data_IF_621554828983
#
_entry.id   IF_621554828983
#
_cell.length_a   1.000
_cell.length_b   1.000
_cell.length_c   1.000
_cell.angle_alpha   90.00
_cell.angle_beta   90.00
_cell.angle_gamma   90.00
#
_symmetry.space_group_name_H-M   'P 1'
#
loop_
_entity.id
_entity.type
_entity.pdbx_description
1 polymer ?
#
# COMPACT_ATOMS: atom_id res chain seq x y z
N UNK A 1 -11.22 15.22 -12.73
CA UNK A 1 -10.54 14.78 -12.68
C UNK A 1 -9.62 14.61 -11.23
N UNK A 2 -9.84 14.33 -10.08
CA UNK A 2 -9.68 14.29 -8.57
C UNK A 2 -9.33 13.10 -7.91
N UNK A 3 -8.45 13.20 -7.19
CA UNK A 3 -7.90 11.73 -6.27
C UNK A 3 -8.28 10.47 -6.93
N UNK A 4 -7.62 10.19 -7.96
CA UNK A 4 -7.76 8.86 -9.01
C UNK A 4 -6.35 8.31 -8.87
N UNK A 5 -6.49 7.27 -8.10
CA UNK A 5 -5.23 6.25 -8.08
C UNK A 5 -4.54 5.98 -8.99
N UNK A 6 -3.21 6.51 -9.69
CA UNK A 6 -2.40 5.55 -10.67
C UNK A 6 -3.05 4.29 -10.96
N UNK A 7 -2.76 3.59 -11.90
CA UNK A 7 -1.98 2.32 -12.62
C UNK A 7 -1.13 1.52 -11.43
N UNK A 8 0.16 2.16 -10.97
CA UNK A 8 1.17 1.67 -10.20
C UNK A 8 0.50 1.46 -8.88
N UNK A 9 0.04 2.21 -8.37
CA UNK A 9 -0.52 2.38 -6.72
C UNK A 9 -1.64 1.37 -6.97
N UNK A 10 -2.48 0.96 -7.82
CA UNK A 10 -3.38 -0.05 -7.63
C UNK A 10 -2.59 -1.31 -7.26
N UNK A 11 -1.70 -1.63 -8.82
CA UNK A 11 -0.92 -2.96 -9.15
C UNK A 11 0.19 -3.29 -7.54
N UNK A 12 0.61 -2.23 -7.41
CA UNK A 12 1.32 -2.39 -5.81
C UNK A 12 0.37 -2.88 -4.74
N UNK A 13 -0.96 -2.07 -4.87
CA UNK A 13 -1.43 -2.86 -3.39
C UNK A 13 -2.19 -4.04 -3.45
N UNK A 14 -2.48 -4.16 -4.83
CA UNK A 14 -2.99 -5.37 -5.33
C UNK A 14 -2.28 -6.93 -4.88
N UNK A 15 -0.79 -6.64 -5.55
CA UNK A 15 -0.04 -7.62 -4.82
C UNK A 15 1.07 -7.26 -3.43
N UNK A 16 0.18 -6.44 -2.61
CA UNK A 16 0.63 -6.79 -1.10
C UNK A 16 -0.10 -7.68 -0.58
N UNK A 17 -1.73 -7.55 -1.10
CA UNK A 17 -2.96 -8.18 -0.77
C UNK A 17 -2.82 -9.45 -1.11
N UNK A 18 -2.18 -9.93 -2.27
CA UNK A 18 -2.13 -11.11 -2.63
C UNK A 18 -1.32 -12.05 -1.96
N UNK A 19 -0.31 -11.21 -1.58
CA UNK A 19 0.77 -12.03 -1.01
C UNK A 19 1.17 -12.20 1.01
N UNK A 20 0.38 -10.88 1.02
CA UNK A 20 0.60 -10.71 2.61
C UNK A 20 -0.88 -10.56 3.56
N UNK A 21 -1.96 -11.22 2.59
CA UNK A 21 -3.40 -10.96 3.26
C UNK A 21 -3.77 -11.27 4.85
N UNK A 22 -2.72 -12.18 5.45
CA UNK A 22 -2.74 -12.29 6.79
C UNK A 22 -2.12 -11.97 7.87
N UNK A 23 -1.61 -10.87 7.33
CA UNK A 23 -0.50 -10.09 7.81
C UNK A 23 -1.25 -8.79 7.73
N UNK A 24 -2.36 -8.44 7.11
CA UNK A 24 -3.37 -7.07 6.74
C UNK A 24 -4.14 -6.87 7.84
N UNK A 25 -4.42 -5.97 8.14
CA UNK A 25 -5.15 -5.19 9.19
C UNK A 25 -6.19 -4.19 8.39
N UNK A 26 -7.36 -3.82 9.52
CA UNK A 26 -8.18 -2.64 8.62
C UNK A 26 -7.99 -1.49 9.09
N UNK A 27 -6.61 -1.33 9.88
CA UNK A 27 -6.11 0.14 10.45
C UNK A 27 -5.27 0.20 9.54
N UNK A 28 -5.35 1.72 9.03
CA UNK A 28 -4.37 1.78 7.99
C UNK A 28 -2.89 2.14 8.81
N UNK A 29 -2.66 2.93 10.17
CA UNK A 29 -1.30 3.30 10.36
C UNK A 29 -0.85 1.42 10.68
N UNK A 30 -1.46 0.50 11.01
CA UNK A 30 -0.61 -0.69 10.85
C UNK A 30 -0.45 -1.10 9.75
N UNK A 31 -1.35 -0.86 8.53
CA UNK A 31 -0.87 -0.93 6.96
C UNK A 31 0.41 -0.46 6.61
N UNK A 32 0.37 0.63 7.03
CA UNK A 32 1.34 1.48 6.36
C UNK A 32 3.11 1.12 6.64
N UNK A 33 2.73 0.55 8.23
CA UNK A 33 4.27 0.65 8.40
C UNK A 33 4.61 -1.18 8.09
N UNK A 34 3.32 -2.10 8.19
CA UNK A 34 3.75 -3.01 7.19
C UNK A 34 3.87 -2.92 5.70
N UNK A 35 3.61 -1.48 4.88
CA UNK A 35 4.09 -1.79 3.53
C UNK A 35 5.43 -0.84 3.71
N UNK A 36 6.11 -0.60 4.54
CA UNK A 36 7.37 0.33 4.55
C UNK A 36 8.38 -1.29 4.92
N UNK A 37 8.16 -2.01 5.83
CA UNK A 37 8.64 -3.50 5.71
C UNK A 37 8.38 -4.54 4.35
N UNK A 38 7.63 -4.48 4.02
CA UNK A 38 7.19 -5.46 2.80
C UNK A 38 7.94 -4.68 1.56
N UNK A 39 7.93 -3.28 1.22
CA UNK A 39 8.00 -3.13 -0.05
C UNK A 39 8.78 -1.68 0.37
N UNK A 40 9.80 -1.51 -0.72
CA UNK A 40 10.88 -0.73 -1.35
C UNK A 40 10.18 0.15 -2.08
N UNK A 41 9.60 1.55 -0.84
CA UNK A 41 8.63 2.45 -1.29
C UNK A 41 9.59 3.97 -1.46
N UNK A 42 9.72 4.58 -2.45
CA UNK A 42 10.87 5.43 -2.40
C UNK A 42 10.11 6.52 -1.83
N UNK A 43 8.78 7.07 -1.51
CA UNK A 43 8.63 7.93 -0.95
C UNK A 43 7.07 7.91 -0.04
N UNK A 44 6.92 8.71 0.86
CA UNK A 44 5.99 8.66 1.84
C UNK A 44 4.34 8.81 1.54
N UNK A 45 4.14 9.99 0.04
CA UNK A 45 3.31 10.29 -0.62
C UNK A 45 2.80 8.67 -0.87
N UNK A 46 3.68 7.80 -1.82
CA UNK A 46 3.16 6.72 -2.48
C UNK A 46 2.67 5.81 -1.47
N UNK A 47 3.49 5.97 -0.28
CA UNK A 47 3.01 4.62 0.97
C UNK A 47 1.66 4.94 1.01
N UNK A 48 1.52 6.16 1.51
CA UNK A 48 0.24 6.23 2.08
C UNK A 48 -1.25 5.66 1.24
N UNK A 49 -0.93 6.38 -0.27
CA UNK A 49 -1.81 5.79 -1.38
C UNK A 49 -1.92 4.29 -1.57
N UNK A 50 -0.45 3.98 -1.30
CA UNK A 50 -0.29 1.83 -1.31
C UNK A 50 -1.48 1.41 -0.07
N UNK A 51 -1.21 2.03 0.89
CA UNK A 51 -1.77 1.61 2.35
C UNK A 51 -2.98 1.43 2.61
#
# INVERSE_FOLDING_TARGET
MGRVRTKTVKKASRVIIEKYYTRLTYDFHVNKRICEEIAVIPSKRMRNQIA
#
